data_IF_412814995851
#
_entry.id   IF_412814995851
#
_cell.length_a   1.000
_cell.length_b   1.000
_cell.length_c   1.000
_cell.angle_alpha   90.00
_cell.angle_beta   90.00
_cell.angle_gamma   90.00
#
_symmetry.space_group_name_H-M   'P 1'
#
loop_
_entity.id
_entity.type
_entity.pdbx_description
1 polymer ?
#
# COMPACT_ATOMS: atom_id res chain seq x y z
N UNK A 1 5.11 -48.11 -9.09
CA UNK A 1 6.81 -48.02 -9.27
C UNK A 1 7.28 -46.82 -9.27
N UNK A 2 8.03 -46.88 -8.56
CA UNK A 2 8.56 -45.63 -8.03
C UNK A 2 9.94 -45.82 -8.85
N UNK A 3 10.46 -45.20 -9.33
CA UNK A 3 11.69 -45.20 -9.94
C UNK A 3 12.77 -44.03 -8.81
N UNK A 4 13.57 -44.59 -7.89
CA UNK A 4 14.63 -44.03 -7.51
C UNK A 4 15.74 -44.24 -7.61
N UNK A 5 15.96 -43.31 -8.55
CA UNK A 5 17.51 -43.20 -9.23
C UNK A 5 17.48 -41.47 -8.25
N UNK A 6 18.61 -41.97 -7.68
CA UNK A 6 19.91 -40.19 -6.94
C UNK A 6 20.30 -40.11 -7.74
N UNK A 7 20.64 -39.18 -8.81
CA UNK A 7 21.89 -38.82 -9.56
C UNK A 7 21.71 -36.95 -9.10
N UNK A 8 23.01 -36.52 -9.04
CA UNK A 8 23.66 -35.40 -8.86
C UNK A 8 22.53 -33.84 -9.17
N UNK A 9 21.49 -34.57 -10.69
CA UNK A 9 20.69 -33.91 -11.42
C UNK A 9 19.48 -33.87 -10.45
N UNK A 10 18.94 -35.05 -9.98
CA UNK A 10 17.48 -35.11 -9.04
C UNK A 10 17.61 -34.25 -8.09
N UNK A 11 18.45 -33.42 -7.42
CA UNK A 11 18.52 -32.76 -6.02
C UNK A 11 17.63 -31.53 -6.72
N UNK A 12 17.66 -30.95 -8.31
CA UNK A 12 16.76 -29.67 -8.96
C UNK A 12 15.62 -30.20 -9.37
N UNK A 13 15.02 -31.27 -9.07
CA UNK A 13 13.79 -32.23 -8.89
C UNK A 13 13.21 -32.12 -7.83
N UNK A 14 14.11 -32.86 -6.71
CA UNK A 14 13.58 -33.12 -5.58
C UNK A 14 14.09 -31.86 -4.45
N UNK A 15 14.69 -31.55 -4.30
CA UNK A 15 14.84 -30.31 -3.29
C UNK A 15 14.04 -29.20 -3.02
N UNK A 16 13.79 -28.23 -4.00
CA UNK A 16 13.22 -26.92 -4.01
C UNK A 16 12.62 -26.69 -5.76
N UNK A 17 11.98 -27.93 -6.13
CA UNK A 17 11.39 -28.12 -7.80
C UNK A 17 10.83 -26.97 -7.82
N UNK A 18 11.02 -25.77 -8.85
CA UNK A 18 10.44 -24.96 -9.13
C UNK A 18 9.44 -25.75 -10.56
N UNK A 19 9.93 -26.77 -11.25
CA UNK A 19 9.17 -27.48 -12.62
C UNK A 19 9.26 -29.14 -11.96
N UNK A 20 7.93 -29.80 -11.46
CA UNK A 20 7.90 -30.96 -11.58
C UNK A 20 6.56 -31.56 -12.68
N UNK A 21 7.43 -32.42 -13.27
CA UNK A 21 6.48 -33.49 -14.40
C UNK A 21 5.85 -34.25 -13.76
N UNK A 22 6.51 -35.16 -12.82
CA UNK A 22 6.88 -36.52 -12.32
C UNK A 22 6.27 -36.36 -10.93
N UNK A 23 6.08 -35.26 -10.24
CA UNK A 23 5.95 -35.49 -8.44
C UNK A 23 4.87 -34.52 -8.04
N UNK A 24 4.10 -34.70 -7.48
CA UNK A 24 3.76 -33.67 -6.59
C UNK A 24 3.82 -32.64 -5.79
N UNK A 25 4.49 -31.86 -6.00
CA UNK A 25 4.99 -30.94 -4.86
C UNK A 25 3.53 -30.21 -3.76
N UNK A 26 3.48 -30.92 -2.95
CA UNK A 26 3.47 -29.97 -1.68
C UNK A 26 3.59 -28.85 -1.11
N UNK A 27 2.67 -28.17 -1.97
CA UNK A 27 2.99 -26.69 -0.67
C UNK A 27 2.52 -26.67 0.85
N UNK A 28 3.48 -26.67 1.80
CA UNK A 28 3.37 -26.05 3.23
C UNK A 28 2.36 -25.10 2.93
N UNK A 29 1.45 -24.97 3.36
CA UNK A 29 0.47 -23.75 3.80
C UNK A 29 1.02 -23.31 5.03
N UNK A 30 1.45 -22.01 5.26
CA UNK A 30 1.38 -21.31 6.57
C UNK A 30 0.26 -20.69 6.94
N UNK A 31 0.24 -21.18 8.28
CA UNK A 31 -0.95 -20.53 8.95
C UNK A 31 -0.76 -18.44 9.59
N UNK A 32 -1.15 -17.66 8.52
CA UNK A 32 -1.69 -16.46 8.84
C UNK A 32 -2.41 -15.99 9.03
N UNK A 33 -2.68 -14.75 9.98
CA UNK A 33 -3.82 -13.80 10.00
C UNK A 33 -3.35 -12.18 9.76
N UNK A 34 -4.73 -11.55 9.00
CA UNK A 34 -4.47 -10.32 8.43
C UNK A 34 -5.09 -9.04 9.36
N UNK A 35 -4.53 -7.96 9.72
CA UNK A 35 -5.64 -6.90 10.67
C UNK A 35 -4.52 -5.52 9.94
N UNK A 36 -6.01 -4.96 9.41
CA UNK A 36 -5.36 -3.11 9.55
C UNK A 36 -5.74 -2.71 10.75
N UNK A 37 -4.70 -1.70 11.27
CA UNK A 37 -4.14 -0.99 12.34
C UNK A 37 -4.12 0.23 11.82
N UNK A 38 -5.05 0.83 13.01
CA UNK A 38 -5.10 2.78 12.24
C UNK A 38 -3.46 3.10 13.30
N UNK A 39 -2.94 4.05 12.83
CA UNK A 39 -1.17 4.50 13.26
C UNK A 39 -1.77 5.65 13.50
N UNK A 40 -1.26 6.57 14.48
CA UNK A 40 -1.29 8.10 14.85
C UNK A 40 -0.26 8.56 14.04
N UNK A 41 -0.84 9.87 13.27
CA UNK A 41 -0.34 10.59 12.73
C UNK A 41 -0.07 11.91 13.96
N UNK A 42 1.28 12.25 14.15
CA UNK A 42 1.81 13.40 15.08
C UNK A 42 2.02 14.79 14.16
N UNK A 43 1.56 15.50 14.80
CA UNK A 43 1.60 16.86 14.18
C UNK A 43 -0.02 17.20 13.47
N UNK A 44 -0.07 18.90 13.25
CA UNK A 44 -1.53 19.01 13.00
C UNK A 44 -1.39 19.09 11.27
N UNK A 45 -2.50 18.62 10.45
CA UNK A 45 -2.79 18.69 9.16
C UNK A 45 -2.59 20.20 8.95
N UNK A 46 -1.99 20.49 7.82
CA UNK A 46 -2.21 21.98 7.30
C UNK A 46 -1.27 22.15 5.95
N UNK A 47 -1.95 23.14 5.27
CA UNK A 47 -0.81 23.54 4.13
C UNK A 47 0.81 23.46 4.61
N UNK A 48 1.57 22.38 4.05
CA UNK A 48 2.93 22.52 3.84
C UNK A 48 3.34 21.57 4.90
N UNK A 49 2.68 20.87 5.73
CA UNK A 49 3.43 20.41 6.76
C UNK A 49 3.40 19.62 6.97
N UNK A 50 4.60 18.70 7.99
CA UNK A 50 5.43 17.41 7.93
C UNK A 50 4.26 17.09 9.12
N UNK A 51 3.95 15.20 8.94
CA UNK A 51 3.42 14.66 9.94
C UNK A 51 4.40 13.34 9.96
N UNK A 52 4.42 13.01 10.97
CA UNK A 52 4.88 11.60 11.40
C UNK A 52 4.18 10.32 12.05
N UNK A 53 4.08 9.20 11.02
CA UNK A 53 4.19 8.54 12.01
C UNK A 53 4.97 7.43 12.60
N UNK A 54 4.70 6.82 13.69
CA UNK A 54 5.91 6.02 14.01
C UNK A 54 5.12 4.60 13.54
N UNK A 55 5.18 3.39 13.31
CA UNK A 55 4.46 2.34 12.91
C UNK A 55 4.80 1.24 13.89
N UNK A 56 4.03 1.07 14.96
CA UNK A 56 3.68 0.14 15.92
C UNK A 56 4.14 -1.35 15.79
N UNK A 57 4.76 -1.86 16.28
CA UNK A 57 5.01 -3.23 16.49
C UNK A 57 4.00 -4.28 16.78
N UNK A 58 2.49 -4.39 16.38
CA UNK A 58 1.90 -5.13 16.71
C UNK A 58 1.57 -6.41 15.92
N UNK A 59 2.03 -6.67 14.75
CA UNK A 59 2.49 -8.08 14.22
C UNK A 59 4.00 -8.16 13.85
N UNK A 60 3.82 -9.23 13.19
CA UNK A 60 5.16 -9.75 12.64
C UNK A 60 5.47 -9.13 11.11
N UNK A 61 4.49 -9.37 10.15
CA UNK A 61 5.19 -8.30 8.96
C UNK A 61 4.37 -6.78 8.78
N UNK A 62 4.91 -6.06 8.24
CA UNK A 62 3.79 -4.84 7.47
C UNK A 62 3.83 -5.31 6.07
N UNK A 63 2.40 -5.40 5.49
CA UNK A 63 1.66 -5.26 4.33
C UNK A 63 1.50 -4.00 3.68
N UNK A 64 0.32 -4.03 3.19
CA UNK A 64 0.12 -2.66 2.70
C UNK A 64 -0.14 -0.98 3.90
N UNK A 65 -0.13 -0.43 3.01
CA UNK A 65 -0.63 1.15 4.04
C UNK A 65 -1.07 2.16 3.21
N UNK A 66 -1.64 2.23 4.13
CA UNK A 66 -2.70 3.55 3.07
C UNK A 66 -3.16 4.56 3.84
N UNK A 67 -3.00 5.98 3.43
CA UNK A 67 -3.44 7.32 4.12
C UNK A 67 -4.24 8.11 3.58
N UNK A 68 -5.98 7.89 4.51
CA UNK A 68 -7.05 8.26 4.17
C UNK A 68 -7.33 9.90 4.99
N UNK A 69 -7.70 10.38 3.82
CA UNK A 69 -8.63 11.87 4.52
C UNK A 69 -9.77 12.25 3.97
N UNK A 70 -9.67 12.93 3.96
CA UNK A 70 -11.22 13.70 3.65
C UNK A 70 -10.69 15.26 2.66
N UNK A 71 -11.19 15.39 1.45
CA UNK A 71 -10.96 16.22 0.95
C UNK A 71 -11.57 17.02 0.28
N UNK A 72 -11.95 18.93 0.40
CA UNK A 72 -12.53 19.40 0.57
C UNK A 72 -12.60 19.75 -1.09
N UNK A 73 -12.89 19.13 -2.01
CA UNK A 73 -12.93 19.16 -3.35
C UNK A 73 -13.80 20.51 -3.95
N UNK A 74 -13.42 21.69 -4.48
CA UNK A 74 -14.35 22.51 -5.03
C UNK A 74 -14.63 21.12 -6.93
N UNK A 75 -15.74 21.73 -7.65
CA UNK A 75 -16.35 20.97 -8.36
C UNK A 75 -15.31 20.48 -9.54
N UNK A 76 -14.35 20.84 -9.64
CA UNK A 76 -12.75 20.43 -10.74
C UNK A 76 -11.64 19.78 -10.05
N UNK A 77 -11.87 19.56 -8.69
CA UNK A 77 -10.45 19.03 -8.52
C UNK A 77 -9.96 17.58 -8.73
N UNK A 78 -8.96 17.50 -10.09
CA UNK A 78 -8.50 16.29 -10.49
C UNK A 78 -7.11 15.78 -9.37
N UNK A 79 -7.55 14.75 -9.42
CA UNK A 79 -6.14 13.72 -8.79
C UNK A 79 -5.95 14.44 -6.95
N UNK A 80 -7.92 14.47 -6.49
CA UNK A 80 -7.71 15.18 -4.76
C UNK A 80 -6.57 14.31 -4.07
N UNK A 81 -6.81 12.70 -4.25
CA UNK A 81 -5.22 12.02 -3.04
C UNK A 81 -4.32 12.38 -3.47
N UNK A 82 -3.59 12.33 -4.72
CA UNK A 82 -2.35 12.51 -4.79
C UNK A 82 -1.73 13.50 -4.95
N UNK A 83 -2.61 14.99 -5.36
CA UNK A 83 -2.47 16.60 -5.10
C UNK A 83 -1.90 16.81 -3.84
N UNK A 84 -3.07 16.68 -3.03
CA UNK A 84 -2.82 16.78 -2.05
C UNK A 84 -0.85 16.48 -0.68
N UNK A 85 -0.82 15.62 -1.54
CA UNK A 85 0.42 14.85 -1.27
C UNK A 85 1.76 14.92 -1.73
N UNK A 86 2.74 15.96 -1.17
CA UNK A 86 3.60 16.56 -1.50
C UNK A 86 5.02 15.15 -1.94
N UNK A 87 5.00 14.81 -0.78
CA UNK A 87 5.76 13.12 -0.80
C UNK A 87 5.43 12.48 0.13
N UNK A 88 5.60 10.83 0.28
CA UNK A 88 5.88 10.38 1.59
C UNK A 88 7.00 9.51 1.68
N UNK A 89 7.46 9.67 2.76
CA UNK A 89 8.55 9.65 3.10
C UNK A 89 8.72 8.15 4.12
N UNK A 90 9.73 7.10 3.79
CA UNK A 90 10.11 5.61 4.82
C UNK A 90 10.84 6.12 5.00
N UNK A 91 11.01 5.97 6.62
CA UNK A 91 12.49 5.67 7.64
C UNK A 91 12.24 4.81 8.18
N UNK A 92 13.45 4.27 8.36
CA UNK A 92 13.97 2.63 9.03
C UNK A 92 15.53 3.24 10.42
N UNK A 93 14.96 2.75 11.42
CA UNK A 93 16.34 3.43 12.45
C UNK A 93 16.80 4.66 12.32
N UNK A 94 16.14 5.76 12.11
CA UNK A 94 16.51 6.91 11.56
C UNK A 94 17.26 7.28 10.37
N UNK A 95 16.85 6.13 9.20
CA UNK A 95 17.55 6.39 8.12
C UNK A 95 16.17 6.63 7.06
N UNK A 96 16.61 7.59 6.34
CA UNK A 96 15.52 7.42 4.75
C UNK A 96 15.77 6.89 3.85
N UNK A 97 15.28 5.63 3.64
CA UNK A 97 14.98 4.51 3.06
C UNK A 97 14.41 4.78 1.60
N UNK A 98 12.98 5.31 1.68
CA UNK A 98 12.74 5.77 0.43
C UNK A 98 11.71 6.95 0.54
N UNK A 99 11.65 7.35 -1.05
CA UNK A 99 10.77 8.88 -0.80
C UNK A 99 9.74 8.60 -2.29
N UNK A 100 8.42 9.22 -1.93
CA UNK A 100 7.60 9.23 -3.04
C UNK A 100 6.48 10.11 -3.50
N UNK A 101 7.01 10.83 -4.04
CA UNK A 101 5.90 11.86 -4.62
C UNK A 101 4.70 11.84 -4.90
N UNK A 102 3.72 12.68 -4.84
CA UNK A 102 2.57 12.32 -5.17
C UNK A 102 2.45 11.87 -6.85
N UNK A 103 3.18 13.03 -7.50
CA UNK A 103 3.37 12.74 -8.62
C UNK A 103 3.60 11.44 -9.28
N UNK A 104 4.79 11.09 -8.34
CA UNK A 104 4.95 9.62 -9.15
C UNK A 104 3.66 8.56 -9.02
N UNK A 105 3.12 8.75 -7.49
CA UNK A 105 2.17 7.67 -6.99
C UNK A 105 1.19 7.74 -8.21
N UNK A 106 1.02 8.91 -9.21
CA UNK A 106 -0.14 9.09 -9.75
C UNK A 106 0.42 8.70 -11.30
N UNK A 107 1.42 8.84 -11.39
CA UNK A 107 2.43 8.34 -12.95
C UNK A 107 1.88 6.68 -12.92
N UNK A 108 2.97 6.23 -11.14
CA UNK A 108 2.27 4.57 -11.08
C UNK A 108 1.00 3.94 -11.41
N UNK A 109 0.23 4.48 -10.57
CA UNK A 109 -1.30 4.01 -10.42
C UNK A 109 -1.95 4.04 -12.58
N UNK A 110 -1.58 5.30 -12.85
CA UNK A 110 -2.10 5.23 -14.48
C UNK A 110 -1.47 4.02 -15.31
N UNK A 111 0.20 3.84 -14.76
CA UNK A 111 0.79 2.44 -15.96
C UNK A 111 0.58 1.59 -15.70
N UNK A 112 0.34 1.22 -14.27
CA UNK A 112 0.21 -0.22 -13.33
C UNK A 112 -1.62 -0.89 -12.83
N UNK A 113 -2.60 0.16 -12.80
CA UNK A 113 -3.95 -0.44 -12.78
C UNK A 113 -4.54 -0.82 -14.18
N UNK A 114 -4.58 -2.27 -13.62
CA UNK A 114 -5.61 -2.74 -14.70
C UNK A 114 -6.64 -1.83 -15.28
N UNK A 115 -6.60 -0.98 -16.33
CA UNK A 115 -7.37 -0.66 -17.19
C UNK A 115 -8.60 -1.24 -17.84
N UNK A 116 -9.92 -1.49 -16.74
CA UNK A 116 -10.68 -2.10 -16.53
C UNK A 116 -11.48 -0.73 -17.20
N UNK A 117 -11.63 -0.94 -18.96
CA UNK A 117 -13.02 -0.06 -19.41
C UNK A 117 -13.74 0.93 -18.47
N UNK A 118 -13.10 1.99 -18.62
CA UNK A 118 -12.95 3.08 -17.59
C UNK A 118 -15.09 2.77 -17.25
N UNK A 119 -15.04 3.12 -15.82
CA UNK A 119 -16.39 2.98 -15.09
C UNK A 119 -17.17 3.26 -16.05
N UNK A 120 -17.61 3.04 -17.09
CA UNK A 120 -19.14 3.32 -18.08
C UNK A 120 -20.30 4.05 -16.27
N UNK A 121 -20.80 5.34 -16.90
CA UNK A 121 -21.17 5.88 -16.48
C UNK A 121 -22.74 5.57 -17.00
N UNK A 122 -23.44 4.55 -16.04
CA UNK A 122 -24.87 4.52 -16.07
C UNK A 122 -25.66 5.57 -16.10
N UNK A 123 -25.11 6.78 -16.55
CA UNK A 123 -25.91 8.21 -15.94
C UNK A 123 -25.46 9.12 -14.99
N UNK A 124 -24.08 9.40 -14.46
CA UNK A 124 -23.88 9.87 -13.17
C UNK A 124 -22.28 10.47 -13.97
N UNK A 125 -21.68 11.64 -13.05
CA UNK A 125 -21.04 12.22 -13.75
C UNK A 125 -19.63 11.49 -13.21
N UNK A 126 -19.84 10.85 -12.76
CA UNK A 126 -18.36 9.74 -12.28
C UNK A 126 -17.41 9.38 -13.71
N UNK A 127 -16.49 10.17 -14.05
CA UNK A 127 -15.51 9.70 -15.08
C UNK A 127 -14.22 8.82 -14.35
N UNK A 128 -13.54 7.92 -14.87
CA UNK A 128 -12.60 7.15 -14.24
C UNK A 128 -12.41 5.82 -14.32
N UNK A 129 -11.54 5.24 -13.63
CA UNK A 129 -11.25 3.82 -13.65
C UNK A 129 -12.10 3.13 -11.97
N UNK A 130 -12.53 2.26 -11.79
CA UNK A 130 -12.65 2.04 -10.63
C UNK A 130 -12.11 2.34 -9.42
N UNK A 131 -10.79 1.65 -9.93
CA UNK A 131 -9.45 2.56 -8.95
C UNK A 131 -9.92 3.53 -8.03
N UNK A 132 -9.82 4.84 -9.30
CA UNK A 132 -9.71 6.01 -9.26
C UNK A 132 -11.41 6.58 -8.51
N UNK A 133 -12.48 6.13 -8.84
CA UNK A 133 -13.50 6.54 -7.77
C UNK A 133 -13.52 5.84 -6.87
N UNK A 134 -12.97 4.75 -6.48
CA UNK A 134 -12.75 4.04 -4.89
C UNK A 134 -11.82 4.84 -4.25
N UNK A 135 -10.74 5.40 -4.56
CA UNK A 135 -9.51 5.90 -4.01
C UNK A 135 -9.97 7.26 -3.74
N UNK A 136 -10.30 8.03 -4.87
CA UNK A 136 -10.17 9.41 -5.19
C UNK A 136 -8.90 9.98 -5.17
N UNK A 137 -7.82 9.16 -5.16
CA UNK A 137 -6.41 8.89 -5.36
C UNK A 137 -6.00 9.98 -6.71
N UNK A 138 -6.65 9.30 -7.86
CA UNK A 138 -6.37 9.76 -9.24
C UNK A 138 -7.71 10.47 -10.29
N UNK A 139 -8.30 10.65 -11.40
CA UNK A 139 -8.91 11.22 -12.26
C UNK A 139 -9.81 11.77 -11.36
N UNK A 140 -10.76 12.46 -12.55
CA UNK A 140 -11.55 13.88 -11.99
C UNK A 140 -12.99 13.39 -10.82
N UNK A 141 -12.95 14.17 -10.35
CA UNK A 141 -14.21 14.01 -9.04
C UNK A 141 -15.16 14.75 -9.60
N UNK A 142 -16.51 14.46 -10.39
CA UNK A 142 -17.31 15.14 -10.80
C UNK A 142 -18.77 14.98 -9.84
N UNK A 143 -19.06 15.51 -9.29
CA UNK A 143 -20.27 15.91 -8.30
C UNK A 143 -20.42 14.51 -7.37
N UNK A 144 -20.05 14.69 -5.84
CA UNK A 144 -20.70 13.67 -4.75
C UNK A 144 -21.80 14.50 -4.59
N UNK A 145 -23.05 15.29 -5.39
CA UNK A 145 -24.22 15.94 -4.83
C UNK A 145 -23.68 16.90 -3.99
N UNK A 146 -24.51 17.29 -2.33
CA UNK A 146 -24.67 18.38 -1.71
C UNK A 146 -23.31 17.87 -0.73
N UNK A 147 -22.52 17.24 -0.94
CA UNK A 147 -21.21 17.13 0.02
C UNK A 147 -20.17 17.78 -0.19
N UNK A 148 -19.48 18.69 0.12
CA UNK A 148 -18.15 19.35 -0.58
C UNK A 148 -17.12 18.18 0.05
N UNK A 149 -17.31 17.07 0.65
CA UNK A 149 -16.50 16.51 1.27
C UNK A 149 -16.06 15.29 0.58
N UNK A 150 -14.93 14.63 -0.13
CA UNK A 150 -14.83 13.41 -0.50
C UNK A 150 -13.70 12.85 0.17
N UNK A 151 -13.92 11.36 0.86
CA UNK A 151 -12.98 10.88 1.59
C UNK A 151 -11.71 10.17 0.00
N UNK A 152 -10.24 10.24 0.52
CA UNK A 152 -9.65 10.07 -0.41
C UNK A 152 -8.70 8.41 0.47
N UNK A 153 -8.76 7.97 -0.21
CA UNK A 153 -7.53 6.36 0.26
C UNK A 153 -6.72 6.10 -0.62
N UNK A 154 -5.46 6.94 0.17
CA UNK A 154 -4.04 6.55 -0.83
C UNK A 154 -3.45 5.75 -0.72
N UNK A 155 -3.23 4.82 -1.50
CA UNK A 155 -2.31 3.22 -1.36
C UNK A 155 -0.77 3.77 -1.82
N UNK A 156 0.03 4.02 -0.43
CA UNK A 156 1.26 3.95 -0.76
C UNK A 156 1.86 2.97 -1.04
N UNK A 157 3.06 3.13 -2.14
CA UNK A 157 3.35 2.34 -3.20
C UNK A 157 5.25 2.34 -3.24
N UNK A 158 5.26 1.61 -1.63
CA UNK A 158 6.76 1.43 -0.95
C UNK A 158 6.97 0.18 -1.72
N UNK A 159 8.29 -0.79 -1.85
CA UNK A 159 8.23 -1.66 -2.48
C UNK A 159 7.73 -3.23 -1.96
N UNK A 160 7.59 -2.62 -0.51
CA UNK A 160 7.04 -3.94 0.75
C UNK A 160 4.86 -4.24 0.05
N UNK A 161 4.07 -3.24 -0.22
CA UNK A 161 3.37 -2.45 -0.59
C UNK A 161 3.10 -3.15 -2.46
N UNK A 162 3.61 -3.50 -2.60
CA UNK A 162 3.26 -3.94 -3.76
C UNK A 162 3.11 -5.38 -4.57
N UNK A 163 3.79 -6.13 -3.45
CA UNK A 163 3.73 -7.62 -3.36
C UNK A 163 4.02 -8.25 -2.06
N UNK A 164 3.22 -8.97 -1.61
CA UNK A 164 2.95 -9.85 -0.25
C UNK A 164 4.50 -10.44 -0.05
N UNK A 165 4.66 -11.26 -1.04
CA UNK A 165 5.94 -11.44 -1.06
C UNK A 165 7.43 -10.75 -0.29
N UNK A 166 7.14 -9.41 -0.28
CA UNK A 166 7.68 -8.65 0.01
C UNK A 166 7.52 -7.92 1.57
N UNK A 167 6.46 -8.14 2.09
CA UNK A 167 6.37 -7.52 3.34
C UNK A 167 7.54 -7.59 4.28
N UNK A 168 7.08 -6.02 4.31
CA UNK A 168 8.28 -6.00 5.73
C UNK A 168 8.27 -6.56 7.16
N UNK A 169 9.97 -7.30 7.62
CA UNK A 169 9.51 -8.06 8.62
C UNK A 169 10.16 -7.08 9.74
N UNK A 170 9.31 -6.61 10.57
CA UNK A 170 8.78 -6.36 11.95
C UNK A 170 9.85 -6.88 13.00
N UNK A 171 9.98 -8.21 12.73
CA UNK A 171 10.70 -9.62 13.44
C UNK A 171 12.05 -9.11 13.43
N UNK A 172 12.84 -8.77 12.14
CA UNK A 172 13.87 -8.45 11.88
C UNK A 172 14.53 -6.74 12.12
N UNK A 173 13.53 -5.89 12.36
CA UNK A 173 13.54 -4.63 12.40
C UNK A 173 13.43 -4.08 13.82
N UNK A 174 13.82 -4.87 14.99
CA UNK A 174 13.91 -5.26 16.65
C UNK A 174 13.93 -3.95 17.33
N UNK A 175 15.24 -3.38 16.52
CA UNK A 175 16.19 -2.37 17.44
C UNK A 175 15.75 -1.31 16.45
N UNK A 176 15.31 -1.04 15.39
CA UNK A 176 14.86 0.01 14.25
C UNK A 176 13.51 0.15 14.46
N UNK A 177 13.38 1.65 14.34
CA UNK A 177 11.71 2.02 14.49
C UNK A 177 11.30 2.27 12.96
N UNK A 178 10.14 2.08 12.62
CA UNK A 178 9.83 2.44 11.47
C UNK A 178 8.85 3.60 11.40
N UNK A 179 9.41 4.43 10.69
CA UNK A 179 8.47 5.73 10.45
C UNK A 179 8.54 5.86 9.18
N UNK A 180 6.56 6.92 9.21
CA UNK A 180 6.59 7.32 8.26
C UNK A 180 5.93 8.60 8.14
N UNK A 181 6.94 9.30 7.15
CA UNK A 181 7.10 10.76 7.16
C UNK A 181 5.89 11.28 6.08
N UNK A 182 4.84 11.98 6.25
CA UNK A 182 3.96 12.77 5.27
C UNK A 182 4.37 14.27 4.84
N UNK A 183 4.39 14.26 4.01
CA UNK A 183 4.78 16.26 3.92
C UNK A 183 3.66 16.74 2.77
N UNK A 184 2.79 17.67 3.36
CA UNK A 184 1.52 17.72 2.60
C UNK A 184 2.31 18.92 1.59
N UNK A 185 1.00 19.15 0.88
CA UNK A 185 1.31 19.66 -0.24
C UNK A 185 0.82 21.17 0.21
N UNK A 186 1.91 22.09 -0.43
CA UNK A 186 2.29 23.57 -0.36
C UNK A 186 1.36 24.52 -1.08
N UNK A 187 0.67 24.19 -2.52
CA UNK A 187 0.24 24.67 -3.27
C UNK A 187 -1.42 24.83 -3.24
N UNK A 188 -1.94 23.52 -3.71
CA UNK A 188 -3.02 23.54 -3.15
C UNK A 188 -3.19 22.59 -2.47
N UNK A 189 -3.83 22.49 -1.62
CA UNK A 189 -4.49 21.69 -0.24
C UNK A 189 -5.68 21.97 0.52
N UNK A 190 -6.60 21.27 0.71
CA UNK A 190 -7.64 20.58 0.84
C UNK A 190 -7.95 19.66 2.03
N UNK A 191 -6.61 19.11 2.46
CA UNK A 191 -7.14 17.74 3.19
C UNK A 191 -6.93 18.37 4.41
N UNK A 192 -8.13 17.02 5.41
CA UNK A 192 -8.42 17.22 6.49
C UNK A 192 -8.74 15.69 7.29
N UNK A 193 -8.68 15.25 8.43
CA UNK A 193 -8.97 14.54 9.21
C UNK A 193 -8.07 13.26 8.85
N UNK A 194 -6.67 13.37 9.03
CA UNK A 194 -5.75 12.30 7.93
C UNK A 194 -5.97 10.92 8.90
N UNK A 195 -5.88 10.05 8.26
CA UNK A 195 -5.85 8.54 9.10
C UNK A 195 -4.65 8.18 8.49
N UNK A 196 -3.90 7.23 8.99
CA UNK A 196 -2.70 6.27 8.91
C UNK A 196 -3.74 4.59 8.98
N UNK A 197 -3.48 3.53 8.12
CA UNK A 197 -3.83 2.59 8.35
C UNK A 197 -2.73 1.66 7.45
N UNK A 198 -2.37 0.75 8.58
CA UNK A 198 -0.88 -0.38 8.28
C UNK A 198 -1.80 -1.64 8.36
N UNK A 199 -1.85 -2.69 7.45
CA UNK A 199 -2.06 -3.89 7.28
C UNK A 199 -0.78 -5.43 7.86
N UNK A 200 -1.14 -5.36 9.00
CA UNK A 200 -0.29 -6.34 9.90
C UNK A 200 -0.27 -8.13 9.69
N UNK A 201 0.44 -8.23 9.33
CA UNK A 201 0.10 -9.93 9.33
C UNK A 201 1.03 -10.61 10.38
N UNK A 202 0.26 -11.56 10.78
CA UNK A 202 0.60 -12.16 12.42
C UNK A 202 1.18 -13.96 11.27
N UNK A 203 2.08 -14.42 11.29
CA UNK A 203 2.73 -15.36 11.46
C UNK A 203 2.16 -16.57 12.62
N UNK A 204 2.37 -17.96 12.50
CA UNK A 204 2.80 -18.87 13.23
C UNK A 204 3.62 -19.33 13.88
N UNK A 205 4.46 -19.47 14.77
CA UNK A 205 5.51 -19.93 15.87
C UNK A 205 6.54 -20.52 14.85
N UNK A 206 6.26 -21.68 14.13
CA UNK A 206 6.82 -22.22 13.05
C UNK A 206 7.84 -21.28 11.91
N UNK A 207 6.77 -20.53 11.56
CA UNK A 207 7.11 -19.56 10.33
C UNK A 207 7.99 -18.38 11.32
N UNK A 208 8.12 -17.80 12.65
CA UNK A 208 8.69 -17.03 13.21
C UNK A 208 10.35 -17.58 13.08
N UNK A 209 10.53 -18.51 12.90
CA UNK A 209 12.06 -19.20 13.13
C UNK A 209 12.78 -19.06 11.94
#
# INVERSE_FOLDING_TARGET
>A
MQLVAYGAQDIYLTGNPQITFFKVVYRRHTNFSMESILQTLNGSISQGARQTATVSRNGDLIGRMYLEFLSTASVNAVNAGHSNIDNVELEIGGQRIDRQFGHWMEVWSELTEPNNTGATHLGGSMDGTKFQNLTQAGGTVTDFGSDPHVQCTVPLQFWFCRNPGLALPLIALQYHEVKLIVNWASAIFTASNEELWVDYIYLDTDERR
#
